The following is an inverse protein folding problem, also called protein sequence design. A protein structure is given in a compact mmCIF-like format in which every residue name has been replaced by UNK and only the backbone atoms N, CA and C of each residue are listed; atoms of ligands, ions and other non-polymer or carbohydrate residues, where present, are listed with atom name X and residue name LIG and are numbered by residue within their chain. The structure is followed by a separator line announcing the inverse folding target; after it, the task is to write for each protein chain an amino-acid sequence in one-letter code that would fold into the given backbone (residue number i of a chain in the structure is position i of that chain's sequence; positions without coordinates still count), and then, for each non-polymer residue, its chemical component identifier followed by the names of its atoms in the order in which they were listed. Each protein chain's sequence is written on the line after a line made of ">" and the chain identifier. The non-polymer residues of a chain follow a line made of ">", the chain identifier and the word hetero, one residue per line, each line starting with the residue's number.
data_IF_204311295974
#
_entry.id   IF_204311295974
#
_cell.length_a   1.000
_cell.length_b   1.000
_cell.length_c   1.000
_cell.angle_alpha   90.00
_cell.angle_beta   90.00
_cell.angle_gamma   90.00
#
_symmetry.space_group_name_H-M   'P 1'
#
loop_
_entity.id
_entity.type
_entity.pdbx_description
1 polymer ?
#
# COMPACT_ATOMS: atom_id res chain seq x y z
N UNK A 1 -10.73 -9.62 13.75
CA UNK A 1 -10.96 -10.46 11.87
C UNK A 1 -9.87 -10.18 11.12
N UNK A 2 -9.47 -8.86 11.22
CA UNK A 2 -8.19 -8.66 9.84
C UNK A 2 -6.63 -9.55 10.00
N UNK A 3 -6.53 -9.74 11.22
CA UNK A 3 -5.28 -10.54 11.26
C UNK A 3 -4.96 -11.85 10.57
N UNK A 4 -5.71 -12.50 10.35
CA UNK A 4 -5.69 -14.30 9.47
C UNK A 4 -5.69 -13.70 8.41
N UNK A 5 -6.82 -12.54 7.69
CA UNK A 5 -6.03 -11.91 6.50
C UNK A 5 -5.01 -11.90 5.84
N UNK A 6 -4.74 -10.53 6.83
CA UNK A 6 -2.86 -10.01 7.07
C UNK A 6 -1.90 -10.52 6.89
N UNK A 7 -2.08 -11.63 7.78
CA UNK A 7 -1.16 -13.04 7.59
C UNK A 7 -0.86 -13.95 6.51
N UNK A 8 -2.25 -14.15 5.65
CA UNK A 8 -2.37 -14.76 4.30
C UNK A 8 -1.96 -13.97 3.66
N UNK A 9 -1.95 -12.72 3.38
CA UNK A 9 -1.95 -12.08 2.19
C UNK A 9 0.01 -11.32 2.42
N UNK A 10 0.62 -11.19 3.83
CA UNK A 10 1.58 -11.55 4.10
C UNK A 10 2.64 -12.39 3.38
N UNK A 11 1.81 -13.64 3.79
CA UNK A 11 2.42 -15.31 3.11
C UNK A 11 2.49 -15.02 1.75
N UNK A 12 1.54 -14.58 0.91
CA UNK A 12 1.63 -14.35 -0.74
C UNK A 12 2.87 -12.99 -1.24
N UNK A 13 2.50 -12.23 -0.24
CA UNK A 13 3.21 -11.15 -0.59
C UNK A 13 5.15 -11.50 -0.47
N UNK A 14 5.76 -12.27 0.24
CA UNK A 14 6.87 -12.67 0.96
C UNK A 14 7.18 -14.17 -0.27
N UNK A 15 5.87 -14.73 -0.90
CA UNK A 15 6.42 -15.25 -1.94
C UNK A 15 6.25 -14.72 -3.01
N UNK A 16 5.88 -13.40 -3.58
CA UNK A 16 6.10 -12.84 -4.81
C UNK A 16 7.49 -12.06 -4.51
N UNK A 17 7.56 -11.65 -3.89
CA UNK A 17 9.14 -10.93 -3.30
C UNK A 17 10.50 -11.47 -3.55
N UNK A 18 10.12 -13.05 -2.84
CA UNK A 18 11.27 -13.53 -2.76
C UNK A 18 11.99 -14.52 -3.93
N UNK A 19 11.26 -14.40 -5.07
CA UNK A 19 11.54 -14.76 -6.26
C UNK A 19 12.02 -13.68 -7.45
N UNK A 20 12.34 -14.29 -8.30
CA UNK A 20 12.99 -13.72 -9.50
C UNK A 20 12.19 -14.36 -11.28
N UNK A 21 11.15 -15.08 -10.31
CA UNK A 21 9.89 -15.50 -11.39
C UNK A 21 8.48 -14.54 -11.77
N UNK A 22 8.50 -14.14 -13.07
CA UNK A 22 7.54 -13.42 -13.79
C UNK A 22 5.98 -13.83 -12.95
N UNK A 23 5.90 -15.07 -12.42
CA UNK A 23 4.35 -15.63 -12.05
C UNK A 23 4.55 -16.40 -11.34
N UNK A 24 4.14 -17.08 -9.77
CA UNK A 24 3.98 -18.17 -8.90
C UNK A 24 2.50 -18.37 -8.82
N UNK A 25 3.03 -19.68 -8.19
CA UNK A 25 1.68 -20.68 -7.89
C UNK A 25 1.21 -20.11 -5.90
N UNK A 26 0.07 -19.73 -5.81
CA UNK A 26 0.00 -19.19 -4.90
C UNK A 26 -1.56 -20.34 -4.15
N UNK A 27 -1.91 -20.62 -3.42
CA UNK A 27 -3.13 -21.67 -2.95
C UNK A 27 -3.59 -21.85 -4.52
N UNK A 28 -3.51 -22.82 -5.49
CA UNK A 28 -3.80 -23.19 -7.04
C UNK A 28 -4.00 -22.02 -7.35
N UNK A 29 -4.14 -21.04 -6.99
CA UNK A 29 -4.35 -19.76 -8.66
C UNK A 29 -2.08 -19.60 -9.04
N UNK A 30 -2.64 -18.60 -9.76
CA UNK A 30 -1.26 -17.85 -10.28
C UNK A 30 -1.30 -16.68 -10.12
N UNK A 31 0.12 -15.65 -9.29
CA UNK A 31 0.05 -14.50 -9.51
C UNK A 31 1.22 -14.13 -9.59
N UNK A 32 0.99 -12.64 -10.34
CA UNK A 32 2.08 -11.77 -10.86
C UNK A 32 2.95 -11.55 -10.31
N UNK A 33 4.14 -11.98 -10.02
CA UNK A 33 5.36 -11.43 -8.46
C UNK A 33 6.01 -10.87 -9.06
N UNK A 34 5.86 -10.32 -10.70
CA UNK A 34 6.93 -8.95 -10.94
C UNK A 34 5.97 -8.20 -10.78
N UNK A 35 4.50 -7.61 -10.81
CA UNK A 35 3.79 -6.72 -10.33
C UNK A 35 4.31 -6.05 -9.36
N UNK A 36 4.12 -7.45 -7.99
CA UNK A 36 4.47 -6.84 -6.88
C UNK A 36 5.83 -6.76 -6.51
N UNK A 37 6.69 -7.06 -7.20
CA UNK A 37 8.13 -6.61 -6.89
C UNK A 37 8.28 -5.45 -7.37
N UNK A 38 7.96 -4.53 -8.37
CA UNK A 38 7.80 -3.36 -8.84
C UNK A 38 6.72 -1.97 -7.56
N UNK A 39 5.69 -3.01 -7.79
CA UNK A 39 4.94 -2.34 -6.73
C UNK A 39 5.23 -1.71 -5.39
N UNK A 40 5.72 -2.78 -4.79
CA UNK A 40 6.62 -2.20 -3.18
C UNK A 40 8.29 -1.88 -3.37
N UNK A 41 8.68 -1.54 -4.81
CA UNK A 41 9.54 -0.97 -5.01
C UNK A 41 9.65 0.20 -5.13
N UNK A 42 8.21 0.66 -5.57
CA UNK A 42 8.03 2.39 -5.68
C UNK A 42 7.46 2.94 -4.18
N UNK A 43 8.45 4.21 -3.37
CA UNK A 43 8.30 4.80 -2.84
C UNK A 43 7.02 5.73 -2.82
N UNK A 44 5.66 5.50 -2.21
CA UNK A 44 4.33 6.53 -2.57
C UNK A 44 5.37 8.13 -1.37
N UNK A 45 5.74 7.59 -0.28
CA UNK A 45 5.79 8.85 0.23
C UNK A 45 6.61 9.83 0.09
N UNK A 46 8.21 9.55 -0.78
CA UNK A 46 8.92 10.20 -1.43
C UNK A 46 8.34 11.29 -2.59
N UNK A 47 7.00 10.77 -3.25
CA UNK A 47 6.25 10.88 -4.25
C UNK A 47 5.90 12.05 -3.54
N UNK A 48 5.11 12.38 -2.16
CA UNK A 48 3.91 12.99 -1.60
C UNK A 48 5.09 14.31 -1.27
N UNK A 49 6.30 14.26 -0.79
CA UNK A 49 7.13 15.68 -0.63
C UNK A 49 7.18 16.07 -2.36
N UNK A 50 6.82 15.70 -3.20
CA UNK A 50 6.61 16.63 -4.63
C UNK A 50 5.60 17.32 -4.62
N UNK A 51 4.35 17.28 -3.71
CA UNK A 51 3.14 17.74 -3.48
C UNK A 51 2.96 19.07 -3.26
N UNK A 52 2.94 20.15 -3.97
CA UNK A 52 2.70 21.82 -3.64
C UNK A 52 1.17 22.06 -3.44
N UNK A 53 0.34 21.45 -4.29
CA UNK A 53 -1.07 21.72 -4.32
C UNK A 53 -2.01 21.77 -3.00
N UNK A 54 -3.26 22.11 -2.53
CA UNK A 54 -3.62 21.92 -1.61
C UNK A 54 -4.66 20.69 -1.86
N UNK A 55 -4.52 19.73 -0.63
CA UNK A 55 -5.38 18.57 -0.41
C UNK A 55 -6.16 18.52 0.67
N UNK A 56 -6.93 17.69 0.22
CA UNK A 56 -8.74 17.54 0.73
C UNK A 56 -8.26 15.76 0.89
N UNK A 57 -7.96 15.22 1.69
CA UNK A 57 -7.84 13.97 2.22
C UNK A 57 -9.23 13.01 2.76
N UNK A 58 -10.02 12.51 2.47
CA UNK A 58 -11.25 12.38 3.15
C UNK A 58 -11.04 10.74 3.10
N UNK A 59 -11.79 10.65 3.94
CA UNK A 59 -11.51 8.57 5.04
C UNK A 59 -13.25 8.61 5.13
N UNK A 60 -13.01 6.77 4.81
CA UNK A 60 -14.33 6.28 5.39
C UNK A 60 -14.11 5.51 6.74
N UNK A 61 -14.30 5.15 7.86
CA UNK A 61 -14.56 4.53 9.17
C UNK A 61 -14.71 2.98 8.72
N UNK A 62 -15.49 2.50 7.70
CA UNK A 62 -15.69 1.12 6.98
C UNK A 62 -14.37 0.58 5.79
N UNK A 63 -13.87 1.79 5.58
CA UNK A 63 -13.04 1.31 4.82
C UNK A 63 -11.74 -0.10 5.23
N UNK A 64 -11.65 -1.37 4.94
CA UNK A 64 -11.41 -2.21 5.39
C UNK A 64 -9.51 -2.49 4.51
N UNK A 65 -9.76 -1.96 3.67
CA UNK A 65 -8.13 -1.95 2.83
C UNK A 65 -7.24 -0.64 3.38
N UNK A 66 -8.04 0.26 3.99
CA UNK A 66 -7.12 1.82 4.32
C UNK A 66 -6.58 1.74 5.58
N UNK A 67 -5.48 1.84 6.59
CA UNK A 67 -5.10 1.85 8.02
C UNK A 67 -5.21 3.41 7.81
N UNK A 68 -6.39 4.38 8.53
CA UNK A 68 -6.82 5.39 9.26
C UNK A 68 -5.50 6.07 9.52
N UNK A 69 -4.84 5.11 10.35
CA UNK A 69 -3.27 5.41 10.76
C UNK A 69 -2.10 5.96 10.50
N UNK A 70 -2.04 5.40 9.01
CA UNK A 70 -1.30 6.02 7.91
C UNK A 70 -1.24 7.40 6.99
N UNK A 71 -2.91 7.76 7.35
CA UNK A 71 -3.10 9.04 6.80
C UNK A 71 -3.04 10.41 7.55
N UNK A 72 -2.74 10.01 9.09
CA UNK A 72 -2.54 10.97 9.97
C UNK A 72 -1.06 11.12 9.81
N UNK A 73 0.21 10.63 9.13
CA UNK A 73 1.41 11.54 8.41
C UNK A 73 1.40 11.90 7.34
N UNK A 74 0.06 11.79 6.67
CA UNK A 74 -0.32 12.51 5.54
C UNK A 74 0.07 14.38 5.23
N UNK A 75 -0.43 15.26 6.21
CA UNK A 75 0.27 16.28 6.65
C UNK A 75 1.85 16.92 6.78
N UNK A 76 2.31 15.44 6.83
CA UNK A 76 3.67 15.95 7.26
C UNK A 76 4.67 15.51 6.00
N UNK A 77 4.10 14.53 5.12
CA UNK A 77 4.67 14.42 4.08
C UNK A 77 4.57 14.87 2.69
N UNK A 78 3.84 16.31 2.75
CA UNK A 78 3.20 17.08 1.65
C UNK A 78 3.76 18.31 1.91
N UNK A 79 3.87 18.95 1.12
CA UNK A 79 4.19 20.67 1.22
C UNK A 79 3.01 21.69 0.51
N UNK A 80 2.19 21.54 0.59
CA UNK A 80 0.58 21.92 0.37
C UNK A 80 -0.11 21.61 1.77
N UNK A 81 -0.85 22.60 1.56
CA UNK A 81 -1.76 22.85 2.83
C UNK A 81 -2.73 21.58 2.66
N UNK A 82 -3.14 21.06 4.17
CA UNK A 82 -3.46 19.36 4.15
C UNK A 82 -5.27 19.38 4.78
N UNK A 83 -6.28 19.48 4.39
CA UNK A 83 -7.10 19.02 5.53
C UNK A 83 -7.29 18.12 5.20
N UNK A 84 -7.99 17.26 6.49
CA UNK A 84 -8.66 15.86 6.55
C UNK A 84 -9.87 15.62 6.97
N UNK A 85 -10.57 15.15 6.74
CA UNK A 85 -12.13 15.00 6.62
C UNK A 85 -12.15 13.63 7.59
#
# INVERSE_FOLDING_TARGET
>A
MYEKGEKQANKMFHKALSTDQDVVKYQFTKVNAKWYREHFAFNTRESLQQVHVPILAIMFDKDSLSNTETLKELPQLVKGQCEPI
#
